data_IF_905986909759
#
_entry.id   IF_905986909759
#
_cell.length_a   1.000
_cell.length_b   1.000
_cell.length_c   1.000
_cell.angle_alpha   90.00
_cell.angle_beta   90.00
_cell.angle_gamma   90.00
#
_symmetry.space_group_name_H-M   'P 1'
#
loop_
_entity.id
_entity.type
_entity.pdbx_description
1 polymer ?
#
# COMPACT_ATOMS: atom_id res chain seq x y z
N UNK A 1 6.08 -6.26 -9.13
CA UNK A 1 6.06 -5.15 -7.52
C UNK A 1 6.67 -4.00 -7.39
N UNK A 2 7.98 -3.80 -7.33
CA UNK A 2 8.87 -2.80 -6.83
C UNK A 2 7.86 -1.03 -7.69
N UNK A 3 7.74 -1.57 -8.80
CA UNK A 3 6.96 -0.08 -9.42
C UNK A 3 5.52 -0.20 -8.65
N UNK A 4 4.62 -0.66 -8.52
CA UNK A 4 3.73 -0.80 -7.91
C UNK A 4 3.44 -0.29 -6.22
N UNK A 5 4.51 -0.76 -5.43
CA UNK A 5 5.07 -0.04 -4.05
C UNK A 5 5.17 1.11 -3.87
N UNK A 6 6.46 1.53 -4.99
CA UNK A 6 6.83 2.97 -5.43
C UNK A 6 5.69 3.71 -5.94
N UNK A 7 4.29 3.37 -6.46
CA UNK A 7 3.46 4.62 -7.01
C UNK A 7 2.28 4.18 -5.93
N UNK A 8 2.38 3.64 -4.91
CA UNK A 8 1.53 3.84 -3.42
C UNK A 8 0.14 3.11 -4.47
N UNK A 9 0.18 1.89 -5.26
CA UNK A 9 -0.66 1.13 -5.54
C UNK A 9 -1.11 -0.03 -4.92
N UNK A 10 -0.44 -0.03 -3.82
CA UNK A 10 -0.43 -0.89 -2.90
C UNK A 10 -0.48 -0.28 -1.53
N UNK A 11 -1.61 -1.18 -0.82
CA UNK A 11 -2.10 -0.31 0.38
C UNK A 11 -1.62 -0.73 1.46
N UNK A 12 -2.23 -2.27 1.76
CA UNK A 12 -1.66 -3.19 2.46
C UNK A 12 -0.99 -4.03 2.16
N UNK A 13 -0.38 -5.36 3.57
CA UNK A 13 0.31 -6.45 2.94
C UNK A 13 -0.66 -7.46 2.02
N UNK A 14 -1.60 -7.81 2.22
CA UNK A 14 -2.69 -8.82 1.73
C UNK A 14 -3.01 -8.24 0.15
N UNK A 15 -2.70 -6.86 0.19
CA UNK A 15 -2.54 -6.70 -1.66
C UNK A 15 -1.06 -6.95 -2.39
N UNK A 16 0.07 -6.52 -1.50
CA UNK A 16 1.44 -7.49 -1.86
C UNK A 16 1.61 -8.38 -1.92
N UNK A 17 0.93 -9.36 -1.32
CA UNK A 17 0.55 -10.54 -1.71
C UNK A 17 -0.31 -10.91 -3.01
N UNK A 18 -1.35 -10.50 -2.98
CA UNK A 18 -2.32 -11.00 -3.79
C UNK A 18 -1.65 -10.24 -5.53
N UNK A 19 -0.86 -9.20 -5.37
CA UNK A 19 -0.41 -8.79 -6.46
C UNK A 19 0.93 -9.66 -6.56
N UNK A 20 1.77 -9.70 -5.90
CA UNK A 20 3.25 -10.44 -5.88
C UNK A 20 2.80 -11.95 -6.49
N UNK A 21 2.20 -12.39 -6.39
CA UNK A 21 1.23 -13.90 -6.61
C UNK A 21 0.94 -13.95 -7.74
N UNK A 22 0.43 -12.96 -7.94
CA UNK A 22 -0.62 -12.44 -9.66
C UNK A 22 0.86 -12.85 -10.54
N UNK A 23 1.98 -12.07 -10.39
CA UNK A 23 3.24 -11.36 -11.27
C UNK A 23 3.69 -13.06 -10.97
N UNK A 24 4.64 -13.50 -9.96
CA UNK A 24 4.69 -14.63 -10.03
C UNK A 24 4.02 -15.74 -10.52
N UNK A 25 3.02 -16.15 -10.59
CA UNK A 25 2.06 -16.62 -11.38
C UNK A 25 1.93 -17.00 -12.82
N UNK A 26 1.88 -15.19 -13.07
CA UNK A 26 2.00 -15.17 -14.70
C UNK A 26 3.24 -14.92 -14.95
N UNK A 27 4.68 -15.18 -14.30
CA UNK A 27 5.68 -15.74 -14.83
C UNK A 27 5.78 -17.06 -14.72
N UNK A 28 5.08 -18.17 -13.96
CA UNK A 28 5.06 -19.58 -13.76
C UNK A 28 4.61 -19.74 -15.57
N UNK A 29 3.45 -19.18 -16.08
CA UNK A 29 2.22 -19.62 -16.85
C UNK A 29 3.63 -19.32 -18.06
N UNK A 30 4.28 -18.45 -18.36
CA UNK A 30 5.09 -18.31 -19.50
C UNK A 30 6.15 -19.28 -19.60
N UNK A 31 6.92 -19.55 -18.57
CA UNK A 31 7.59 -20.70 -17.96
C UNK A 31 7.13 -21.95 -18.51
N UNK A 32 6.35 -22.33 -17.97
CA UNK A 32 5.55 -23.70 -18.26
C UNK A 32 4.94 -23.75 -19.96
N UNK A 33 4.54 -22.80 -20.57
CA UNK A 33 3.89 -22.64 -21.81
C UNK A 33 5.77 -23.28 -22.69
N UNK A 34 6.50 -22.47 -22.50
CA UNK A 34 7.78 -22.61 -23.37
C UNK A 34 8.54 -24.44 -22.46
N UNK A 35 8.52 -25.20 -21.48
CA UNK A 35 8.82 -26.66 -21.57
C UNK A 35 7.38 -27.05 -21.52
N UNK A 36 6.39 -26.68 -22.44
CA UNK A 36 5.10 -27.60 -23.25
C UNK A 36 6.15 -27.61 -24.64
N UNK A 37 6.45 -26.97 -24.63
CA UNK A 37 7.07 -27.27 -26.68
C UNK A 37 8.46 -28.03 -26.48
N UNK A 38 8.87 -28.38 -25.43
CA UNK A 38 10.28 -29.22 -25.36
C UNK A 38 9.62 -30.24 -24.26
N UNK A 39 8.79 -30.82 -23.72
CA UNK A 39 8.39 -32.03 -23.05
C UNK A 39 7.53 -32.43 -23.71
N UNK A 40 7.75 -32.91 -25.36
CA UNK A 40 6.71 -33.37 -25.90
C UNK A 40 6.65 -34.85 -25.52
N UNK A 41 5.31 -35.33 -25.16
CA UNK A 41 5.35 -36.96 -24.69
C UNK A 41 5.34 -36.47 -23.58
N UNK A 42 5.37 -35.61 -22.43
CA UNK A 42 5.59 -35.91 -20.95
C UNK A 42 4.01 -36.37 -20.05
N UNK A 43 4.64 -37.52 -19.81
CA UNK A 43 2.93 -37.40 -18.60
C UNK A 43 2.29 -36.54 -17.68
N UNK A 44 0.76 -36.67 -17.74
CA UNK A 44 0.20 -35.32 -17.03
C UNK A 44 0.79 -35.35 -15.19
N UNK A 45 1.49 -36.37 -14.65
CA UNK A 45 2.13 -36.32 -13.25
C UNK A 45 3.08 -35.55 -13.08
N UNK A 46 3.93 -35.59 -14.57
CA UNK A 46 4.63 -34.02 -14.77
C UNK A 46 4.34 -32.65 -14.72
N UNK A 47 3.07 -32.70 -15.46
CA UNK A 47 2.61 -31.51 -15.15
C UNK A 47 1.89 -30.92 -14.12
N UNK A 48 1.65 -31.59 -13.23
CA UNK A 48 1.13 -31.41 -12.05
C UNK A 48 2.29 -31.15 -11.05
N UNK A 49 3.18 -31.71 -10.63
CA UNK A 49 4.44 -31.80 -9.98
C UNK A 49 5.17 -30.29 -10.55
N UNK A 50 5.29 -30.65 -11.92
CA UNK A 50 6.56 -29.55 -12.05
C UNK A 50 5.79 -28.47 -12.36
N UNK A 51 4.67 -28.38 -13.61
CA UNK A 51 3.85 -27.30 -13.89
C UNK A 51 3.07 -26.34 -12.71
N UNK A 52 2.45 -26.85 -12.01
CA UNK A 52 1.55 -26.35 -10.96
C UNK A 52 2.85 -25.98 -9.58
N UNK A 53 3.62 -27.11 -9.22
CA UNK A 53 4.40 -26.79 -8.08
C UNK A 53 5.55 -25.75 -8.39
N UNK A 54 6.18 -25.68 -9.59
CA UNK A 54 6.29 -24.40 -9.98
C UNK A 54 5.63 -23.39 -10.10
N UNK A 55 4.43 -22.91 -10.37
CA UNK A 55 3.20 -21.82 -10.67
C UNK A 55 2.97 -21.71 -9.03
N UNK A 56 2.67 -22.11 -8.10
CA UNK A 56 2.65 -22.06 -6.43
C UNK A 56 3.82 -21.30 -5.75
N UNK A 57 5.34 -22.04 -6.12
CA UNK A 57 6.62 -21.25 -5.31
C UNK A 57 6.77 -20.25 -6.55
N UNK A 58 6.81 -19.78 -7.88
CA UNK A 58 6.85 -18.59 -8.10
C UNK A 58 5.43 -17.37 -7.55
N UNK A 59 4.73 -18.10 -7.71
CA UNK A 59 4.05 -17.37 -6.93
C UNK A 59 4.23 -16.71 -5.36
N UNK A 60 4.46 -17.57 -4.71
CA UNK A 60 4.40 -17.63 -3.20
C UNK A 60 5.58 -16.53 -2.84
N UNK A 61 6.98 -17.13 -3.57
CA UNK A 61 8.41 -16.63 -3.72
C UNK A 61 8.07 -15.07 -4.05
N UNK A 62 7.08 -14.57 -5.19
CA UNK A 62 6.54 -13.49 -5.58
C UNK A 62 5.77 -12.32 -4.70
N UNK A 63 4.80 -13.53 -3.92
CA UNK A 63 4.37 -12.65 -2.68
C UNK A 63 4.91 -12.29 -1.73
N UNK A 64 5.74 -12.83 -0.89
CA UNK A 64 6.95 -12.91 -0.12
C UNK A 64 7.48 -11.16 -0.58
N UNK A 65 8.15 -11.35 -1.50
CA UNK A 65 8.97 -10.27 -1.33
C UNK A 65 8.23 -9.15 -1.65
N UNK A 66 6.94 -9.49 -2.41
CA UNK A 66 5.98 -8.16 -2.21
C UNK A 66 5.54 -7.68 -0.87
N UNK A 67 5.31 -8.75 0.24
CA UNK A 67 4.62 -8.53 1.60
C UNK A 67 6.00 -7.72 2.46
N UNK A 68 7.23 -8.46 2.71
CA UNK A 68 8.39 -7.93 2.95
C UNK A 68 8.57 -6.95 2.57
N UNK A 69 8.86 -6.21 1.55
CA UNK A 69 9.34 -4.99 0.87
C UNK A 69 8.20 -3.97 1.09
N UNK A 70 6.84 -4.62 1.38
CA UNK A 70 5.66 -3.47 1.30
C UNK A 70 5.20 -3.15 3.12
N UNK A 71 5.49 -4.11 4.08
CA UNK A 71 5.95 -4.08 5.73
C UNK A 71 6.98 -3.32 5.82
N UNK A 72 8.19 -3.48 5.03
CA UNK A 72 9.81 -2.07 5.66
C UNK A 72 9.49 -0.83 4.73
N UNK A 73 8.71 -0.99 3.60
CA UNK A 73 8.29 0.49 3.31
C UNK A 73 7.20 1.60 4.09
N UNK A 74 6.17 0.61 4.74
CA UNK A 74 5.77 1.15 5.72
C UNK A 74 6.39 1.69 6.59
N UNK A 75 7.15 0.56 7.31
CA UNK A 75 7.92 0.73 8.49
C UNK A 75 8.56 2.09 8.45
N UNK A 76 9.57 2.09 7.65
CA UNK A 76 10.43 3.35 7.08
C UNK A 76 10.00 4.49 6.54
N UNK A 77 9.00 4.31 6.17
CA UNK A 77 7.65 5.68 5.20
C UNK A 77 9.24 5.80 4.19
N UNK A 78 9.87 4.90 3.52
CA UNK A 78 11.20 5.12 2.26
C UNK A 78 10.76 4.32 1.17
N UNK A 79 11.38 5.35 0.12
CA UNK A 79 11.01 4.29 -0.73
C UNK A 79 12.86 4.62 -1.55
N UNK A 80 13.59 4.18 -1.17
CA UNK A 80 14.90 3.69 -1.15
C UNK A 80 15.08 2.38 -1.76
N UNK A 81 16.27 1.94 -2.41
CA UNK A 81 15.63 0.76 -3.26
C UNK A 81 16.11 -0.74 -1.91
N UNK A 82 16.94 0.00 -1.26
CA UNK A 82 17.54 -0.58 -0.28
C UNK A 82 16.72 -1.43 0.57
N UNK A 83 15.09 -1.07 0.75
CA UNK A 83 14.01 -1.77 1.18
C UNK A 83 13.78 -3.04 0.56
N UNK A 84 13.76 -2.87 -0.61
CA UNK A 84 13.79 -4.24 -1.51
C UNK A 84 15.16 -5.47 -1.26
N UNK A 85 16.12 -5.02 -0.31
CA UNK A 85 17.04 -5.79 0.17
C UNK A 85 16.33 -7.26 0.41
N UNK A 86 15.72 -6.92 1.71
CA UNK A 86 15.18 -8.58 2.90
C UNK A 86 14.39 -9.01 1.92
N UNK A 87 13.25 -8.54 0.91
CA UNK A 87 12.42 -8.97 0.54
C UNK A 87 13.11 -10.03 -0.77
N UNK A 88 13.82 -9.57 -1.20
CA UNK A 88 14.50 -10.34 -2.42
C UNK A 88 15.37 -11.39 -1.90
N UNK A 89 16.30 -11.33 -0.70
CA UNK A 89 16.92 -12.18 -0.27
C UNK A 89 16.01 -13.48 0.44
N UNK A 90 14.82 -12.98 0.83
CA UNK A 90 14.08 -13.94 1.69
C UNK A 90 13.51 -15.18 -0.04
N UNK A 91 12.77 -14.50 -0.98
CA UNK A 91 12.46 -14.63 -2.01
C UNK A 91 13.43 -15.65 -2.96
N UNK A 92 14.75 -15.07 -3.16
CA UNK A 92 16.14 -16.19 -3.76
C UNK A 92 16.33 -17.52 -2.70
N UNK A 93 16.13 -16.77 -1.41
CA UNK A 93 16.37 -18.10 -0.51
C UNK A 93 15.58 -19.44 -0.84
N UNK A 94 13.93 -18.82 -0.62
CA UNK A 94 12.85 -19.38 -0.39
C UNK A 94 13.15 -20.31 -2.34
N UNK A 95 13.21 -19.52 -3.34
CA UNK A 95 13.37 -20.14 -4.84
C UNK A 95 14.18 -21.10 -4.90
N UNK A 96 15.66 -21.02 -4.47
CA UNK A 96 16.25 -21.64 -4.11
C UNK A 96 16.59 -23.20 -3.84
N UNK A 97 15.97 -22.90 -2.41
CA UNK A 97 15.65 -23.87 -1.78
C UNK A 97 14.58 -25.29 -2.70
N UNK A 98 13.24 -24.71 -3.51
CA UNK A 98 13.14 -25.56 -4.29
C UNK A 98 13.65 -26.33 -5.89
N UNK A 99 14.58 -24.96 -6.02
CA UNK A 99 15.12 -25.55 -7.07
C UNK A 99 16.29 -26.72 -6.63
N UNK A 100 16.98 -26.44 -5.55
CA UNK A 100 18.21 -27.56 -4.86
C UNK A 100 17.63 -28.80 -4.95
N UNK A 101 16.24 -29.45 -4.85
CA UNK A 101 15.60 -30.91 -4.49
C UNK A 101 16.48 -31.37 -3.70
N UNK A 102 16.30 -30.79 -2.15
CA UNK A 102 16.66 -31.22 -1.18
C UNK A 102 15.75 -32.76 -0.91
N UNK A 103 14.43 -32.27 -1.20
CA UNK A 103 13.17 -33.53 -1.37
C UNK A 103 12.87 -33.82 -2.63
N UNK A 104 12.30 -34.73 -2.21
CA UNK A 104 11.09 -34.89 -3.83
C UNK A 104 10.34 -34.35 -3.95
N UNK A 105 10.09 -33.67 -5.67
CA UNK A 105 9.67 -32.65 -5.86
C UNK A 105 8.22 -32.72 -5.47
N UNK A 106 7.42 -33.55 -5.32
CA UNK A 106 6.13 -34.02 -4.58
C UNK A 106 5.99 -33.92 -3.36
N UNK A 107 6.76 -33.73 -2.58
CA UNK A 107 6.92 -33.62 -1.20
C UNK A 107 7.07 -32.02 -1.28
N UNK A 108 8.30 -31.32 -1.59
CA UNK A 108 7.92 -30.18 -1.81
C UNK A 108 6.89 -29.24 -2.38
N UNK A 109 6.34 -29.78 -3.39
CA UNK A 109 5.04 -29.16 -3.81
C UNK A 109 3.49 -29.02 -2.94
N UNK A 110 3.62 -30.54 -1.94
CA UNK A 110 2.59 -30.72 -0.92
C UNK A 110 3.02 -29.14 -0.06
N UNK A 111 3.80 -28.85 0.25
CA UNK A 111 4.69 -28.28 1.72
C UNK A 111 4.00 -26.96 1.13
N UNK A 112 4.24 -26.56 -0.07
CA UNK A 112 3.97 -25.22 -0.84
C UNK A 112 2.23 -25.31 -0.92
N UNK A 113 1.77 -25.97 -1.80
CA UNK A 113 0.25 -26.24 -1.32
C UNK A 113 -0.41 -25.93 -0.23
N UNK A 114 0.29 -26.46 0.97
CA UNK A 114 -0.12 -26.19 2.36
C UNK A 114 -0.14 -24.93 2.84
N UNK A 115 1.38 -24.76 2.75
CA UNK A 115 1.77 -23.41 3.51
C UNK A 115 1.36 -22.26 3.26
N UNK A 116 1.44 -22.07 2.23
CA UNK A 116 0.70 -21.04 1.29
C UNK A 116 -0.67 -20.59 1.69
N UNK A 117 -1.41 -21.27 1.85
CA UNK A 117 -2.85 -20.96 2.42
C UNK A 117 -2.87 -20.52 3.74
N UNK A 118 -1.72 -21.07 4.66
CA UNK A 118 -1.75 -21.02 6.37
C UNK A 118 -0.67 -19.61 6.08
N UNK A 119 0.19 -19.47 5.33
CA UNK A 119 0.58 -17.93 5.35
C UNK A 119 -0.05 -17.02 4.77
N UNK A 120 -1.12 -16.97 3.97
CA UNK A 120 -2.05 -16.22 3.49
C UNK A 120 -3.00 -16.17 4.80
N UNK A 121 -3.38 -16.59 5.39
CA UNK A 121 -4.09 -16.63 6.41
C UNK A 121 -3.49 -15.64 7.72
N UNK A 122 -2.36 -16.01 7.80
CA UNK A 122 -1.36 -15.33 8.73
C UNK A 122 -1.65 -13.54 8.26
N UNK A 123 -0.81 -13.49 6.91
CA UNK A 123 -0.78 -12.52 6.64
C UNK A 123 -2.04 -11.42 6.65
N UNK A 124 -2.93 -12.17 6.34
CA UNK A 124 -4.28 -11.81 6.73
C UNK A 124 -5.23 -10.79 7.90
N UNK A 125 -4.73 -11.82 9.33
CA UNK A 125 -4.56 -11.24 10.52
C UNK A 125 -3.84 -10.39 10.66
N UNK A 126 -2.57 -10.23 10.27
CA UNK A 126 -1.77 -9.28 10.26
C UNK A 126 -1.92 -7.78 9.34
N UNK A 127 -2.30 -8.33 8.61
CA UNK A 127 -3.30 -7.20 7.44
C UNK A 127 -4.37 -6.40 8.10
N UNK A 128 -5.29 -7.28 8.53
CA UNK A 128 -6.52 -6.45 9.30
C UNK A 128 -6.34 -5.82 10.69
N UNK A 129 -5.27 -5.77 11.66
CA UNK A 129 -5.07 -5.68 12.46
C UNK A 129 -4.60 -4.25 12.36
N UNK A 130 -3.30 -4.26 10.48
CA UNK A 130 -3.18 -2.81 10.36
C UNK A 130 -4.14 -2.14 9.63
N UNK A 131 -5.13 -2.32 9.09
CA UNK A 131 -6.47 -1.89 8.66
C UNK A 131 -6.94 -1.30 9.82
N UNK A 132 -7.57 -2.08 10.52
CA UNK A 132 -8.35 -2.31 11.58
C UNK A 132 -7.96 -0.67 12.38
N UNK A 133 -7.04 -0.46 12.78
CA UNK A 133 -5.93 0.56 12.95
C UNK A 133 -5.70 1.52 12.53
N UNK A 134 -5.53 1.97 11.49
CA UNK A 134 -5.64 2.85 10.19
C UNK A 134 -6.85 3.40 10.16
N UNK A 135 -7.88 2.64 10.13
CA UNK A 135 -9.37 2.93 9.99
C UNK A 135 -10.21 3.33 11.06
N UNK A 136 -9.90 2.81 12.05
CA UNK A 136 -10.62 3.31 13.01
C UNK A 136 -9.86 4.66 13.62
N UNK A 137 -8.85 4.27 14.58
CA UNK A 137 -8.17 5.66 15.17
C UNK A 137 -7.67 6.51 14.31
N UNK A 138 -6.88 6.00 12.75
CA UNK A 138 -7.02 6.94 12.05
C UNK A 138 -7.57 8.04 11.11
N UNK A 139 -9.27 7.51 11.16
CA UNK A 139 -10.24 8.32 10.99
C UNK A 139 -10.67 9.12 12.20
N UNK A 140 -11.04 8.76 13.31
CA UNK A 140 -11.75 9.77 14.37
C UNK A 140 -10.14 10.49 15.23
N UNK A 141 -8.97 10.71 14.61
CA UNK A 141 -8.25 11.52 14.85
C UNK A 141 -8.53 12.82 13.14
N UNK A 142 -8.18 12.20 12.43
CA UNK A 142 -9.00 13.48 11.12
C UNK A 142 -10.07 14.19 11.02
N UNK A 143 -10.66 13.29 11.80
CA UNK A 143 -11.93 14.10 12.09
C UNK A 143 -12.12 15.29 13.33
N UNK A 144 -11.41 14.76 14.18
CA UNK A 144 -11.39 15.63 15.57
C UNK A 144 -10.36 17.25 14.96
N UNK A 145 -9.57 16.79 14.20
CA UNK A 145 -8.97 17.62 13.61
C UNK A 145 -9.30 18.47 12.19
N UNK A 146 -10.21 17.94 11.79
CA UNK A 146 -10.82 18.44 10.88
C UNK A 146 -12.01 19.52 11.27
N UNK A 147 -12.74 19.11 12.43
CA UNK A 147 -13.27 19.33 13.67
C UNK A 147 -12.77 20.89 14.19
N UNK A 148 -11.71 20.83 14.94
CA UNK A 148 -11.01 21.90 15.30
C UNK A 148 -10.35 23.10 14.35
N UNK A 149 -10.16 22.77 13.18
CA UNK A 149 -9.98 23.68 11.52
C UNK A 149 -11.49 24.78 11.47
N UNK A 150 -11.96 23.77 11.23
CA UNK A 150 -13.41 24.21 10.92
C UNK A 150 -14.37 25.54 11.88
N UNK A 151 -14.14 24.86 13.44
CA UNK A 151 -15.17 25.39 14.19
C UNK A 151 -14.00 26.97 14.70
N UNK A 152 -13.23 26.89 14.11
CA UNK A 152 -12.18 27.82 14.25
C UNK A 152 -11.06 28.30 15.86
N UNK A 153 -11.39 27.17 16.99
CA UNK A 153 -10.43 26.83 17.75
C UNK A 153 -8.82 25.97 17.19
N UNK A 154 -8.54 26.10 16.06
CA UNK A 154 -7.52 25.83 15.59
C UNK A 154 -6.56 26.77 16.49
N UNK A 155 -6.44 27.81 17.03
CA UNK A 155 -5.53 28.87 17.42
C UNK A 155 -5.27 28.75 18.95
N UNK A 156 -6.08 27.60 19.58
CA UNK A 156 -5.77 27.20 20.79
C UNK A 156 -5.06 25.74 20.80
N UNK A 157 -5.20 25.39 19.74
CA UNK A 157 -4.15 23.99 18.72
C UNK A 157 -2.72 24.45 19.19
N UNK A 158 -2.38 22.96 19.16
CA UNK A 158 -0.98 22.94 19.00
C UNK A 158 -0.21 22.97 17.03
N UNK A 159 -1.45 22.58 16.14
CA UNK A 159 -1.28 23.12 15.12
C UNK A 159 -1.47 24.33 15.26
N UNK A 160 -2.56 25.29 15.52
CA UNK A 160 -2.50 26.54 15.19
C UNK A 160 -1.31 27.69 15.82
N UNK A 161 -0.40 27.20 17.15
CA UNK A 161 0.17 27.74 17.68
C UNK A 161 1.66 27.46 16.69
N UNK A 162 2.12 26.33 16.11
CA UNK A 162 2.99 26.06 15.04
C UNK A 162 2.47 27.08 13.67
N UNK A 163 1.25 27.05 13.19
CA UNK A 163 1.27 27.79 11.96
C UNK A 163 1.77 29.06 12.76
N UNK A 164 1.03 29.68 13.51
CA UNK A 164 1.37 31.35 14.17
C UNK A 164 2.78 31.55 14.02
N UNK A 165 3.79 30.34 14.87
CA UNK A 165 5.28 30.59 15.03
C UNK A 165 5.61 30.67 13.04
N UNK A 166 5.22 30.18 12.17
CA UNK A 166 5.26 30.12 11.13
C UNK A 166 5.09 31.45 9.74
N UNK A 167 4.47 32.22 10.72
CA UNK A 167 4.28 33.96 10.50
C UNK A 167 5.55 34.50 10.61
N UNK A 168 6.42 34.57 11.12
CA UNK A 168 7.98 35.02 11.36
C UNK A 168 8.71 34.61 9.87
N UNK A 169 8.44 33.70 9.45
CA UNK A 169 9.26 32.77 8.18
C UNK A 169 8.38 33.17 7.07
N UNK A 170 6.92 33.15 6.72
CA UNK A 170 5.99 32.82 5.72
C UNK A 170 5.07 34.07 6.13
N UNK A 171 4.90 34.80 4.66
CA UNK A 171 3.70 35.87 4.43
C UNK A 171 2.18 35.15 4.88
N UNK A 172 1.56 35.61 5.24
CA UNK A 172 0.21 35.47 6.43
C UNK A 172 -0.53 34.79 4.74
N UNK A 173 -0.33 35.13 3.33
CA UNK A 173 -1.28 34.78 2.74
C UNK A 173 -0.88 33.22 2.31
N UNK A 174 0.57 32.90 2.86
CA UNK A 174 1.34 31.78 2.53
C UNK A 174 1.00 30.94 3.39
N UNK A 175 1.16 31.45 4.92
CA UNK A 175 -0.09 30.27 6.27
C UNK A 175 -1.11 30.01 6.06
N UNK A 176 -2.32 30.93 5.68
CA UNK A 176 -3.39 30.92 5.11
C UNK A 176 -3.89 29.54 4.06
N UNK A 177 -2.78 29.74 3.52
CA UNK A 177 -2.99 28.36 2.32
C UNK A 177 -2.54 27.14 2.73
N UNK A 178 -1.60 27.45 3.54
CA UNK A 178 -1.06 26.11 4.33
C UNK A 178 -2.28 25.46 5.26
N UNK A 179 -2.76 26.16 5.99
CA UNK A 179 -4.49 26.12 7.08
C UNK A 179 -5.14 25.06 5.72
N UNK A 180 -5.54 25.86 4.50
CA UNK A 180 -6.75 25.48 3.59
C UNK A 180 -6.47 23.58 3.17
N UNK A 181 -4.81 23.92 2.77
CA UNK A 181 -4.00 23.16 2.40
C UNK A 181 -4.20 21.66 3.11
N UNK A 182 -4.38 21.81 4.72
CA UNK A 182 -4.14 21.15 5.89
C UNK A 182 -5.73 20.37 5.99
N UNK A 183 -6.69 21.64 5.56
CA UNK A 183 -8.28 21.32 5.55
C UNK A 183 -8.66 20.38 4.89
N UNK A 184 -8.05 20.85 3.55
CA UNK A 184 -8.83 20.35 2.20
C UNK A 184 -8.16 18.63 2.40
N UNK A 185 -6.97 18.07 2.42
CA UNK A 185 -6.39 17.23 2.59
C UNK A 185 -6.97 16.55 3.61
N UNK A 186 -7.45 16.86 5.14
CA UNK A 186 -8.00 16.23 5.92
C UNK A 186 -9.58 15.55 5.49
N UNK A 187 -10.40 16.66 4.93
CA UNK A 187 -11.35 16.75 4.21
C UNK A 187 -11.54 15.10 3.29
N UNK A 188 -10.37 15.57 2.40
CA UNK A 188 -10.25 13.85 1.29
C UNK A 188 -9.88 12.29 1.66
N UNK A 189 -9.00 13.09 2.89
CA UNK A 189 -8.79 11.58 4.11
C UNK A 189 -9.98 10.73 4.50
N UNK A 190 -10.63 11.79 5.38
CA UNK A 190 -12.05 11.54 5.85
C UNK A 190 -12.54 10.76 5.31
N UNK A 191 -12.71 11.47 3.59
CA UNK A 191 -13.93 11.00 2.71
C UNK A 191 -13.19 9.94 2.04
N UNK A 192 -12.26 9.15 1.97
CA UNK A 192 -11.67 7.79 1.84
C UNK A 192 -12.33 7.10 2.49
N UNK A 193 -11.51 7.16 3.70
CA UNK A 193 -11.94 6.48 4.38
C UNK A 193 -13.32 6.28 5.23
N UNK A 194 -14.57 7.23 5.09
CA UNK A 194 -15.74 7.06 4.75
C UNK A 194 -16.41 6.16 3.75
N UNK A 195 -15.67 6.35 2.76
CA UNK A 195 -16.55 5.33 1.33
C UNK A 195 -16.04 3.89 1.97
N UNK A 196 -15.12 3.66 2.53
CA UNK A 196 -14.37 2.65 2.73
C UNK A 196 -15.41 1.33 3.71
N UNK A 197 -15.56 2.96 5.18
CA UNK A 197 -16.54 1.99 5.83
C UNK A 197 -17.79 1.90 5.52
N UNK A 198 -18.56 3.12 4.53
CA UNK A 198 -20.09 2.99 4.05
C UNK A 198 -20.62 1.96 3.16
N UNK A 199 -18.95 0.61 2.23
CA UNK A 199 -18.79 -0.21 1.51
C UNK A 199 -18.55 -1.18 2.65
N UNK A 200 -17.84 -1.38 3.24
CA UNK A 200 -18.09 -2.71 4.61
C UNK A 200 -19.31 -3.22 4.89
N UNK A 201 -19.95 -1.85 5.03
CA UNK A 201 -21.76 -1.53 6.17
C UNK A 201 -22.64 -2.18 4.50
N UNK A 202 -22.22 -2.18 3.74
CA UNK A 202 -23.20 -2.71 2.44
C UNK A 202 -23.85 -1.42 1.53
N UNK A 203 -23.24 -0.37 2.23
CA UNK A 203 -24.17 0.65 0.87
C UNK A 203 -22.84 0.93 -0.27
N UNK A 204 -23.51 1.47 -1.48
CA UNK A 204 -22.51 1.94 -2.79
C UNK A 204 -22.78 3.05 -2.68
N UNK A 205 -21.89 4.20 -2.20
CA UNK A 205 -21.66 5.19 -2.14
C UNK A 205 -21.38 5.96 -3.62
N UNK A 206 -22.46 6.89 -3.84
CA UNK A 206 -22.22 7.59 -5.12
C UNK A 206 -20.76 8.53 -5.37
N UNK A 207 -20.36 8.27 -6.66
CA UNK A 207 -19.01 8.63 -6.20
C UNK A 207 -19.41 10.64 -6.84
N UNK A 208 -18.57 11.45 -6.06
CA UNK A 208 -19.09 12.80 -5.60
C UNK A 208 -18.10 13.52 -6.94
N UNK A 209 -19.23 14.21 -8.16
CA UNK A 209 -17.92 14.97 -9.12
C UNK A 209 -17.19 16.33 -8.10
N UNK A 210 -17.51 16.58 -7.20
CA UNK A 210 -16.36 17.66 -6.42
C UNK A 210 -15.11 17.26 -6.22
N UNK A 211 -15.05 15.60 -5.99
CA UNK A 211 -13.78 15.50 -5.23
C UNK A 211 -12.79 16.00 -6.29
N UNK A 212 -13.17 15.82 -7.88
CA UNK A 212 -12.11 16.13 -8.87
C UNK A 212 -11.68 17.59 -8.83
N UNK A 213 -12.88 18.39 -8.25
CA UNK A 213 -12.04 19.97 -8.30
C UNK A 213 -11.68 20.20 -6.71
N UNK A 214 -11.74 19.34 -5.47
CA UNK A 214 -10.72 19.42 -4.66
C UNK A 214 -9.31 18.70 -4.74
N UNK A 215 -9.33 18.17 -5.62
CA UNK A 215 -7.80 17.53 -6.05
C UNK A 215 -7.46 18.74 -6.52
N UNK A 216 -7.45 19.31 -7.79
CA UNK A 216 -7.36 20.58 -8.43
C UNK A 216 -7.06 21.46 -7.48
N UNK A 217 -7.94 21.91 -6.27
CA UNK A 217 -7.57 23.05 -5.63
C UNK A 217 -6.26 22.68 -4.40
N UNK A 218 -6.24 21.20 -4.06
CA UNK A 218 -5.20 20.80 -3.81
C UNK A 218 -3.62 20.77 -4.50
N UNK A 219 -3.49 20.91 -5.05
CA UNK A 219 -2.43 20.69 -6.16
C UNK A 219 -2.56 22.69 -6.43
N UNK A 220 -3.24 23.35 -6.71
CA UNK A 220 -2.90 24.65 -6.78
C UNK A 220 -1.95 25.04 -5.36
N UNK A 221 -3.24 24.89 -4.27
CA UNK A 221 -2.68 25.39 -2.85
C UNK A 221 -1.13 24.79 -2.50
N UNK A 222 -0.77 23.49 -3.23
CA UNK A 222 0.44 22.95 -3.23
C UNK A 222 1.99 23.55 -4.00
N UNK A 223 1.19 23.93 -4.79
CA UNK A 223 2.41 25.10 -5.94
C UNK A 223 2.38 26.46 -5.68
N UNK A 224 0.87 27.07 -4.42
CA UNK A 224 1.33 28.30 -3.71
C UNK A 224 2.15 27.87 -2.76
N UNK A 225 1.98 26.98 -1.36
CA UNK A 225 2.71 26.82 -0.70
C UNK A 225 3.93 26.58 -0.53
N UNK A 226 4.34 26.40 -2.08
CA UNK A 226 5.80 26.02 -2.90
C UNK A 226 6.15 24.45 -1.46
N UNK A 227 7.88 24.37 -1.94
CA UNK A 227 8.22 23.17 -1.49
C UNK A 227 8.95 22.88 0.06
N UNK A 228 9.55 24.76 0.60
CA UNK A 228 9.41 24.61 1.68
C UNK A 228 8.64 24.81 3.16
N UNK A 229 7.35 25.27 2.03
CA UNK A 229 5.97 25.60 2.99
C UNK A 229 5.45 23.86 3.29
N UNK A 230 5.59 23.29 2.31
CA UNK A 230 5.33 21.72 2.21
C UNK A 230 5.70 21.01 2.93
N UNK A 231 7.20 21.42 3.71
CA UNK A 231 8.23 20.63 4.45
C UNK A 231 8.00 21.03 5.12
N UNK A 232 7.35 22.08 5.58
CA UNK A 232 6.91 22.74 7.26
C UNK A 232 5.78 22.22 7.33
N UNK A 233 4.81 21.97 7.04
CA UNK A 233 3.35 21.29 7.24
C UNK A 233 3.83 19.99 7.07
N UNK A 234 4.20 19.12 6.26
CA UNK A 234 4.73 17.49 6.53
C UNK A 234 4.20 16.72 7.90
N UNK A 235 4.46 17.29 9.56
CA UNK A 235 4.55 16.68 9.99
C UNK A 235 2.80 16.72 10.64
N UNK A 236 2.30 17.34 10.00
CA UNK A 236 1.05 17.24 10.44
C UNK A 236 -0.60 16.60 9.18
N UNK A 237 0.44 16.63 7.56
CA UNK A 237 0.19 15.46 6.75
C UNK A 237 0.48 14.25 7.42
N UNK A 238 -0.79 13.31 7.53
CA UNK A 238 -0.36 12.18 7.30
C UNK A 238 0.39 11.61 6.24
N UNK A 239 1.78 11.29 5.59
CA UNK A 239 2.09 10.95 4.76
C UNK A 239 2.25 9.14 4.24
N UNK A 240 2.07 8.81 5.27
CA UNK A 240 2.25 7.47 4.90
C UNK A 240 1.87 6.76 3.79
N UNK A 241 2.66 5.81 3.42
CA UNK A 241 1.99 4.72 1.68
C UNK A 241 0.38 4.55 1.94
N UNK A 242 -0.09 4.40 3.14
CA UNK A 242 -1.53 4.17 3.08
C UNK A 242 -2.32 5.04 3.03
N UNK A 243 -1.94 6.08 3.49
CA UNK A 243 -2.43 7.89 3.32
C UNK A 243 -2.13 8.46 1.95
N UNK A 244 -1.20 8.41 1.13
CA UNK A 244 -1.59 7.97 -0.23
C UNK A 244 -1.85 7.35 -0.59
N UNK A 245 -2.11 6.08 -0.36
CA UNK A 245 -3.09 4.78 -1.14
C UNK A 245 -4.49 5.38 -1.26
N UNK A 246 -4.86 5.88 -0.06
CA UNK A 246 -6.22 6.37 -0.22
C UNK A 246 -6.73 7.34 -0.85
N UNK A 247 -5.86 8.64 -1.23
CA UNK A 247 -6.05 9.52 -2.18
C UNK A 247 -6.06 8.71 -3.54
N UNK A 248 -5.10 8.15 -4.05
CA UNK A 248 -5.34 7.32 -5.20
C UNK A 248 -6.78 6.55 -5.39
N UNK A 249 -7.53 6.16 -4.20
CA UNK A 249 -8.53 5.34 -4.69
C UNK A 249 -9.64 6.21 -4.89
N UNK A 250 -9.69 7.71 -4.32
CA UNK A 250 -10.87 8.52 -4.60
C UNK A 250 -10.55 9.29 -5.87
N UNK A 251 -9.25 9.51 -6.03
CA UNK A 251 -9.47 9.93 -7.32
C UNK A 251 -9.77 9.28 -9.04
N UNK A 252 -10.39 8.11 -8.87
CA UNK A 252 -10.18 7.21 -9.62
C UNK A 252 -12.14 7.21 -9.87
#
# INVERSE_FOLDING_TARGET
MIFLIRKEKVGFMVDAAIYGFAIGAGFALIENVFYLQKLEGAHVLVWIVRGFGTAIMHGTTAAIFGMVSKNLSDKYSSKKVHIFWAGLAAAILLHSFYNHFFLPPILITICFVIGLPLLIVFVFDLSEQATRKWLGVGFDTDVDLLEVITTGDILESRIGQYLESLKSRFSGAVVADMLCYLRLHLELAVRAKGILLMRQSGFDPVSDPEIKTKFEELEYLQKSIGKTGKLAILPFLRTSSRDLWQLYLIDK
#
